data_IF_832729179561
#
_entry.id   IF_832729179561
#
_cell.length_a   1.000
_cell.length_b   1.000
_cell.length_c   1.000
_cell.angle_alpha   90.00
_cell.angle_beta   90.00
_cell.angle_gamma   90.00
#
_symmetry.space_group_name_H-M   'P 1'
#
loop_
_entity.id
_entity.type
_entity.pdbx_description
1 polymer ?
#
# COMPACT_ATOMS: atom_id res chain seq x y z
N UNK A 1 3.90 22.74 6.01
CA UNK A 1 3.59 22.28 4.70
C UNK A 1 1.73 22.27 4.59
N UNK A 2 1.64 22.31 3.44
CA UNK A 2 0.29 22.27 2.85
C UNK A 2 0.12 20.53 2.58
N UNK A 3 -0.79 19.80 2.90
CA UNK A 3 -1.04 18.35 2.87
C UNK A 3 -1.65 17.88 1.42
N UNK A 4 -1.76 19.12 0.23
CA UNK A 4 -1.59 18.72 -0.68
C UNK A 4 -0.68 18.46 -2.02
N UNK A 5 0.59 18.77 -1.19
CA UNK A 5 1.71 18.69 -1.96
C UNK A 5 2.23 17.71 -1.56
N UNK A 6 2.02 17.31 -0.28
CA UNK A 6 2.32 15.85 -0.01
C UNK A 6 1.60 14.73 -0.31
N UNK A 7 0.54 14.57 -0.75
CA UNK A 7 -0.37 14.39 -1.19
C UNK A 7 -0.12 13.97 -2.81
N UNK A 8 0.53 14.97 -3.83
CA UNK A 8 0.95 15.05 -4.91
C UNK A 8 2.61 14.34 -4.98
N UNK A 9 3.20 14.24 -3.92
CA UNK A 9 4.42 13.81 -3.57
C UNK A 9 4.18 12.10 -3.67
N UNK A 10 3.02 12.06 -2.63
CA UNK A 10 3.08 10.23 -2.79
C UNK A 10 2.57 9.51 -3.74
N UNK A 11 1.39 10.29 -4.86
CA UNK A 11 1.23 9.85 -6.31
C UNK A 11 2.36 9.28 -7.17
N UNK A 12 3.73 10.48 -7.27
CA UNK A 12 4.34 10.67 -7.85
C UNK A 12 5.67 9.05 -7.78
N UNK A 13 5.35 9.09 -6.01
CA UNK A 13 5.96 7.66 -5.36
C UNK A 13 6.01 6.83 -5.71
N UNK A 14 4.40 6.94 -5.74
CA UNK A 14 3.53 5.16 -5.67
C UNK A 14 3.51 4.65 -7.28
N UNK A 15 3.72 5.80 -8.09
CA UNK A 15 3.80 5.58 -9.77
C UNK A 15 4.61 4.58 -9.91
N UNK A 16 6.03 5.67 -9.46
CA UNK A 16 7.37 5.51 -9.66
C UNK A 16 7.37 3.87 -9.37
N UNK A 17 7.09 3.46 -7.71
CA UNK A 17 7.37 2.53 -7.31
C UNK A 17 7.05 1.14 -8.22
N UNK A 18 5.86 1.50 -9.12
CA UNK A 18 5.47 0.28 -9.87
C UNK A 18 6.13 0.29 -10.64
N UNK A 19 6.60 0.95 -12.03
CA UNK A 19 7.56 1.18 -12.72
C UNK A 19 8.91 0.34 -12.09
N UNK A 20 9.14 1.27 -11.05
CA UNK A 20 10.65 0.43 -10.49
C UNK A 20 10.71 -0.94 -9.89
N UNK A 21 9.58 -1.30 -9.65
CA UNK A 21 9.27 -3.32 -9.68
C UNK A 21 9.05 -3.73 -10.91
N UNK A 22 8.30 -3.63 -11.55
CA UNK A 22 8.50 -3.54 -13.62
C UNK A 22 9.85 -4.15 -13.60
N UNK A 23 10.77 -3.05 -13.90
CA UNK A 23 11.85 -2.73 -14.01
C UNK A 23 13.05 -3.71 -13.05
N UNK A 24 12.83 -3.99 -12.06
CA UNK A 24 13.41 -4.79 -11.45
C UNK A 24 12.92 -6.32 -11.90
N UNK A 25 12.89 -6.60 -12.21
CA UNK A 25 12.15 -8.27 -13.09
C UNK A 25 13.39 -8.06 -14.31
N UNK A 26 14.16 -9.17 -13.55
CA UNK A 26 15.35 -9.67 -14.79
C UNK A 26 14.24 -11.34 -15.35
N UNK A 27 14.46 -11.08 -16.90
CA UNK A 27 13.94 -12.63 -17.36
C UNK A 27 12.64 -13.15 -16.92
N UNK A 28 11.83 -11.98 -16.86
CA UNK A 28 10.74 -13.05 -16.08
C UNK A 28 10.43 -13.50 -14.82
N UNK A 29 11.69 -13.29 -14.14
CA UNK A 29 11.33 -13.53 -12.35
C UNK A 29 12.19 -12.25 -11.72
N UNK A 30 12.09 -12.60 -10.50
CA UNK A 30 12.76 -11.53 -9.40
C UNK A 30 14.04 -12.03 -9.13
N UNK A 31 15.29 -11.37 -9.17
CA UNK A 31 16.66 -11.95 -9.13
C UNK A 31 16.88 -12.24 -7.13
N UNK A 32 15.58 -10.99 -6.65
CA UNK A 32 16.26 -11.28 -4.95
C UNK A 32 14.68 -11.46 -4.46
N UNK A 33 14.53 -11.82 -3.55
CA UNK A 33 13.54 -12.34 -2.98
C UNK A 33 12.31 -11.42 -1.76
N UNK A 34 11.21 -10.77 -2.61
CA UNK A 34 10.47 -10.20 -2.77
C UNK A 34 10.09 -10.04 -1.02
N UNK A 35 10.03 -10.70 -0.27
CA UNK A 35 10.11 -11.03 1.02
C UNK A 35 10.79 -10.15 1.79
N UNK A 36 12.22 -9.85 1.17
CA UNK A 36 13.02 -8.79 2.16
C UNK A 36 12.98 -7.60 1.48
N UNK A 37 12.33 -7.26 0.75
CA UNK A 37 12.31 -5.88 0.19
C UNK A 37 11.44 -5.21 1.10
N UNK A 38 9.97 -5.71 2.03
CA UNK A 38 9.32 -4.71 2.82
C UNK A 38 9.95 -4.89 4.44
N UNK A 39 10.89 -5.53 4.48
CA UNK A 39 11.88 -5.69 5.89
C UNK A 39 12.75 -4.43 5.59
N UNK A 40 13.61 -4.11 4.43
CA UNK A 40 14.25 -3.40 4.62
C UNK A 40 13.58 -1.82 4.24
N UNK A 41 12.21 -1.94 3.75
CA UNK A 41 11.91 -1.00 4.09
C UNK A 41 11.36 -0.32 5.28
N UNK A 42 10.68 -1.08 5.81
CA UNK A 42 10.56 -0.90 7.45
C UNK A 42 11.61 -0.44 7.99
N UNK A 43 13.01 -0.97 8.26
CA UNK A 43 14.16 -0.38 8.35
C UNK A 43 14.82 0.78 8.24
N UNK A 44 14.64 1.04 7.10
CA UNK A 44 14.66 2.30 6.42
C UNK A 44 14.20 3.60 6.83
N UNK A 45 12.33 3.36 7.05
CA UNK A 45 11.22 3.90 8.14
C UNK A 45 12.05 4.30 9.69
N UNK A 46 12.64 3.10 9.95
CA UNK A 46 12.67 3.19 11.34
C UNK A 46 14.03 3.92 11.66
N UNK A 47 14.82 3.80 10.95
CA UNK A 47 16.19 4.75 10.87
C UNK A 47 16.01 6.15 10.20
N UNK A 48 15.18 6.69 9.39
CA UNK A 48 14.71 7.85 9.30
C UNK A 48 13.72 8.39 10.42
N UNK A 49 12.90 7.78 10.64
CA UNK A 49 12.07 8.52 12.00
C UNK A 49 12.99 8.62 13.70
N UNK A 50 13.77 7.69 13.44
CA UNK A 50 14.42 7.59 15.00
C UNK A 50 15.68 8.92 15.03
N UNK A 51 16.34 9.32 13.60
CA UNK A 51 16.98 10.46 13.08
C UNK A 51 16.68 11.71 13.52
N UNK A 52 14.85 11.81 12.66
CA UNK A 52 13.97 12.84 13.02
C UNK A 52 14.01 13.12 13.94
N UNK A 53 13.53 12.29 15.11
CA UNK A 53 12.86 12.20 16.40
C UNK A 53 14.23 13.03 17.04
N UNK A 54 15.02 11.67 17.06
CA UNK A 54 16.60 12.26 17.87
C UNK A 54 16.76 13.85 17.56
N UNK A 55 16.74 14.09 16.42
CA UNK A 55 16.94 16.10 16.04
C UNK A 55 15.87 16.79 16.63
N UNK A 56 14.71 16.41 16.68
CA UNK A 56 13.34 17.37 17.57
C UNK A 56 13.95 16.87 18.84
N UNK A 57 14.19 15.94 19.37
CA UNK A 57 14.60 16.04 21.35
C UNK A 57 15.72 16.89 21.32
N UNK A 58 16.65 17.05 19.92
CA UNK A 58 18.19 18.08 21.01
C UNK A 58 17.36 19.27 20.26
N UNK A 59 15.99 19.71 19.96
CA UNK A 59 15.63 21.26 19.70
C UNK A 59 15.55 21.49 21.02
N UNK A 60 15.08 23.27 21.12
CA UNK A 60 14.67 24.00 22.67
C UNK A 60 13.51 23.32 23.25
N UNK A 61 12.71 22.74 22.17
CA UNK A 61 11.53 22.09 22.60
C UNK A 61 11.31 20.77 22.81
N UNK A 62 11.66 20.14 23.83
CA UNK A 62 11.69 18.25 23.67
C UNK A 62 10.22 18.31 23.13
N UNK A 63 9.75 16.92 22.23
CA UNK A 63 8.94 16.57 21.51
C UNK A 63 7.89 16.14 22.93
N UNK A 64 6.17 16.10 22.45
CA UNK A 64 5.79 15.09 23.08
C UNK A 64 5.77 13.66 23.14
N UNK A 65 5.86 12.73 24.47
CA UNK A 65 6.60 11.41 23.86
C UNK A 65 5.40 10.57 25.08
N UNK A 66 4.51 10.41 24.79
CA UNK A 66 3.66 9.46 25.68
C UNK A 66 4.11 7.72 25.24
N UNK A 67 4.95 7.64 26.28
CA UNK A 67 5.43 5.79 26.97
C UNK A 67 4.58 5.03 27.51
N UNK A 68 3.29 5.48 28.05
CA UNK A 68 2.11 4.61 28.44
C UNK A 68 2.33 3.66 28.32
N UNK A 69 2.13 2.54 28.68
CA UNK A 69 2.03 1.14 28.39
C UNK A 69 0.66 0.35 27.67
N UNK A 70 -0.17 1.21 27.92
CA UNK A 70 -1.65 1.15 27.64
C UNK A 70 -1.56 2.22 26.36
N UNK A 71 -0.99 2.63 25.95
CA UNK A 71 -0.78 3.59 24.46
C UNK A 71 0.19 2.60 23.48
N UNK A 72 1.29 2.29 24.02
CA UNK A 72 2.18 1.56 23.20
C UNK A 72 1.75 0.59 22.66
N UNK A 73 1.21 -0.70 23.95
CA UNK A 73 0.30 -1.97 23.81
C UNK A 73 -0.52 -1.61 22.59
N UNK A 74 -0.92 -0.80 21.34
CA UNK A 74 -2.05 -0.46 20.53
C UNK A 74 -1.27 -0.46 19.29
N UNK A 75 -0.40 0.15 19.50
CA UNK A 75 0.92 0.20 18.02
C UNK A 75 1.16 -1.27 17.45
N UNK A 76 0.86 -2.44 17.77
CA UNK A 76 1.32 -3.55 17.64
C UNK A 76 0.05 -3.97 16.15
N UNK A 77 -1.04 -3.53 16.93
CA UNK A 77 -2.45 -3.72 16.00
C UNK A 77 -2.44 -4.02 14.68
N UNK A 78 -2.32 -2.42 14.16
CA UNK A 78 -2.48 -2.14 12.53
C UNK A 78 -0.89 -3.35 12.63
N UNK A 79 0.05 -3.86 12.70
CA UNK A 79 1.17 -4.59 12.17
C UNK A 79 0.51 -5.75 11.91
N UNK A 80 -0.12 -6.40 13.15
CA UNK A 80 -0.89 -7.88 12.56
C UNK A 80 -2.21 -8.00 12.05
N UNK A 81 -2.82 -6.69 12.01
CA UNK A 81 -3.87 -6.51 10.59
C UNK A 81 -3.29 -6.61 8.86
N UNK A 82 -2.17 -6.24 9.00
CA UNK A 82 -1.33 -6.09 8.06
C UNK A 82 -0.54 -7.33 7.75
N UNK A 83 -0.34 -7.90 8.87
CA UNK A 83 0.45 -8.93 8.92
C UNK A 83 -0.55 -10.62 8.11
N UNK A 84 -2.08 -10.52 9.01
CA UNK A 84 -3.40 -11.22 8.53
C UNK A 84 -3.61 -10.72 7.05
N UNK A 85 -3.85 -9.23 6.33
CA UNK A 85 -4.32 -9.33 5.12
C UNK A 85 -3.14 -9.76 3.93
N UNK A 86 -1.70 -9.61 4.94
CA UNK A 86 -1.06 -10.23 3.82
C UNK A 86 -1.44 -11.89 3.30
N UNK A 87 -0.96 -12.17 4.58
CA UNK A 87 -1.87 -13.77 4.34
C UNK A 87 -2.55 -14.01 3.56
N UNK A 88 -4.10 -13.35 3.80
CA UNK A 88 -5.13 -13.52 3.15
C UNK A 88 -4.90 -13.31 1.57
N UNK A 89 -4.14 -12.31 1.31
CA UNK A 89 -4.26 -12.01 -0.03
C UNK A 89 -2.84 -12.75 -0.71
N UNK A 90 -2.57 -13.93 -0.12
CA UNK A 90 -1.45 -14.61 -1.06
C UNK A 90 -2.16 -16.02 -0.60
N UNK A 91 -3.26 -16.39 0.21
CA UNK A 91 -4.20 -17.35 -0.09
C UNK A 91 -5.18 -16.98 -0.92
N UNK A 92 -5.50 -15.58 -1.49
CA UNK A 92 -6.73 -15.27 -2.64
C UNK A 92 -6.15 -15.57 -3.60
N UNK A 93 -4.55 -15.12 -3.99
CA UNK A 93 -3.73 -15.31 -5.10
C UNK A 93 -3.82 -16.98 -5.54
N UNK A 94 -4.13 -17.65 -4.66
CA UNK A 94 -4.17 -19.12 -4.85
C UNK A 94 -5.68 -19.42 -5.96
N UNK A 95 -6.11 -18.90 -5.39
CA UNK A 95 -7.21 -18.95 -6.12
C UNK A 95 -8.16 -18.06 -7.54
N UNK A 96 -7.26 -16.80 -7.21
CA UNK A 96 -7.83 -15.91 -8.11
C UNK A 96 -6.06 -15.47 -8.73
N UNK A 97 -6.96 -14.93 -10.46
CA UNK A 97 -5.69 -14.42 -10.83
C UNK A 97 -5.51 -12.48 -10.08
N UNK A 98 -4.51 -12.43 -10.35
CA UNK A 98 -3.51 -11.25 -10.05
C UNK A 98 -4.58 -9.69 -10.52
N UNK A 99 -4.97 -10.19 -11.72
CA UNK A 99 -6.14 -8.83 -12.09
C UNK A 99 -7.34 -9.09 -11.60
N UNK A 100 -7.95 -10.19 -11.06
CA UNK A 100 -9.29 -10.23 -10.65
C UNK A 100 -8.53 -9.71 -9.16
N UNK A 101 -7.92 -10.20 -8.54
CA UNK A 101 -7.73 -9.66 -7.14
C UNK A 101 -7.40 -8.00 -6.89
N UNK A 102 -6.82 -7.11 -8.01
CA UNK A 102 -6.90 -6.07 -8.16
C UNK A 102 -8.30 -5.08 -8.06
N UNK A 103 -9.02 -5.65 -9.19
CA UNK A 103 -10.07 -5.35 -9.08
C UNK A 103 -10.98 -5.57 -7.93
N UNK A 104 -10.89 -6.94 -7.41
CA UNK A 104 -11.34 -6.85 -5.80
C UNK A 104 -11.17 -6.00 -4.98
N UNK A 105 -9.79 -5.61 -4.64
CA UNK A 105 -8.83 -4.76 -4.30
C UNK A 105 -9.41 -2.91 -3.95
N UNK A 106 -10.34 -3.06 -5.27
CA UNK A 106 -10.51 -1.48 -5.25
C UNK A 106 -11.79 -1.63 -4.49
N UNK A 107 -12.59 -2.32 -4.09
CA UNK A 107 -13.83 -2.48 -3.14
C UNK A 107 -13.24 -1.74 -1.45
N UNK A 108 -11.71 -1.97 -1.32
CA UNK A 108 -11.14 -1.31 0.11
C UNK A 108 -11.75 0.42 -0.09
N UNK A 109 -11.95 0.73 -0.96
CA UNK A 109 -11.83 2.28 -1.44
C UNK A 109 -13.12 2.82 -0.53
N UNK A 110 -14.53 1.58 -0.99
CA UNK A 110 -15.53 2.18 -0.15
C UNK A 110 -15.72 1.46 1.12
N UNK A 111 -15.24 0.08 1.63
CA UNK A 111 -14.75 0.04 3.17
C UNK A 111 -14.39 0.83 3.31
N UNK A 112 -13.39 1.50 3.24
CA UNK A 112 -12.31 2.56 3.78
C UNK A 112 -13.46 3.84 4.18
N UNK A 113 -14.56 4.10 3.53
CA UNK A 113 -15.10 5.69 3.81
C UNK A 113 -16.25 4.68 4.22
N UNK A 114 -16.63 3.58 4.18
CA UNK A 114 -17.48 3.25 5.32
C UNK A 114 -16.81 3.01 7.06
N UNK A 115 -15.77 2.52 7.13
CA UNK A 115 -14.93 2.40 8.35
C UNK A 115 -14.31 3.83 8.69
N UNK A 116 -14.27 4.85 7.91
CA UNK A 116 -14.00 6.15 8.44
C UNK A 116 -15.00 7.07 8.98
N UNK A 117 -16.73 6.47 8.75
CA UNK A 117 -17.31 6.92 9.11
C UNK A 117 -17.70 6.44 10.30
N UNK A 118 -17.49 5.27 10.61
CA UNK A 118 -17.36 4.29 11.68
C UNK A 118 -16.72 4.95 12.89
N UNK A 119 -15.30 4.94 12.80
CA UNK A 119 -14.03 4.80 13.41
C UNK A 119 -13.91 6.52 13.66
N UNK A 120 -13.75 6.99 12.81
CA UNK A 120 -13.47 8.60 13.29
C UNK A 120 -14.69 9.21 13.37
N UNK A 121 -15.88 8.76 13.25
CA UNK A 121 -17.47 9.61 13.93
C UNK A 121 -17.42 10.65 12.65
N UNK A 122 -16.89 11.21 11.85
CA UNK A 122 -16.41 12.19 10.97
C UNK A 122 -18.06 11.82 9.95
N UNK A 123 -18.49 12.92 9.41
CA UNK A 123 -19.93 12.91 8.75
C UNK A 123 -19.31 13.00 7.43
N UNK A 124 -19.56 12.61 6.30
CA UNK A 124 -19.58 12.29 4.97
C UNK A 124 -20.36 13.11 4.26
N UNK A 125 -20.26 14.06 3.28
CA UNK A 125 -21.49 14.83 2.56
C UNK A 125 -21.54 13.98 1.71
N UNK A 126 -23.37 14.00 0.75
CA UNK A 126 -23.95 13.08 0.12
C UNK A 126 -23.02 13.10 -1.18
N UNK A 127 -22.17 14.17 -1.61
CA UNK A 127 -21.55 14.55 -2.46
C UNK A 127 -19.94 13.74 -2.39
N UNK A 128 -19.05 13.93 -1.58
CA UNK A 128 -18.00 13.16 -0.88
C UNK A 128 -18.50 11.77 -1.09
N UNK A 129 -19.78 10.88 -0.92
CA UNK A 129 -20.23 9.50 -0.90
C UNK A 129 -20.19 9.35 -2.61
N UNK A 130 -20.88 9.93 -3.27
CA UNK A 130 -20.69 10.08 -4.30
C UNK A 130 -19.08 9.87 -5.37
N UNK A 131 -18.31 10.77 -4.63
CA UNK A 131 -16.89 10.37 -5.04
C UNK A 131 -16.17 9.55 -4.95
N UNK A 132 -16.45 8.92 -3.64
CA UNK A 132 -15.84 7.95 -3.30
C UNK A 132 -16.49 6.57 -3.97
N UNK A 133 -17.51 6.79 -4.22
CA UNK A 133 -18.36 5.49 -4.88
C UNK A 133 -17.58 5.44 -6.86
N UNK A 134 -17.68 7.15 -7.68
CA UNK A 134 -17.47 7.04 -8.60
C UNK A 134 -15.84 6.61 -8.47
N UNK A 135 -15.28 7.22 -7.54
CA UNK A 135 -13.73 6.51 -7.90
C UNK A 135 -13.50 5.14 -7.44
N UNK A 136 -14.05 4.40 -6.76
CA UNK A 136 -14.18 3.01 -6.58
C UNK A 136 -14.21 2.28 -8.28
N UNK A 137 -15.46 2.89 -8.50
CA UNK A 137 -16.28 2.59 -10.04
C UNK A 137 -15.24 2.88 -11.68
N UNK A 138 -14.36 4.56 -11.40
CA UNK A 138 -13.47 4.47 -12.21
C UNK A 138 -11.91 3.70 -11.78
N UNK A 139 -11.63 3.45 -10.84
CA UNK A 139 -10.41 2.48 -10.79
C UNK A 139 -10.95 1.12 -11.51
N UNK A 140 -11.83 0.32 -10.88
CA UNK A 140 -12.24 -0.41 -11.67
C UNK A 140 -12.65 -1.07 -12.86
N UNK A 141 -12.93 -0.16 -13.63
CA UNK A 141 -13.33 -0.25 -15.03
C UNK A 141 -11.93 0.22 -15.88
N UNK A 142 -11.23 0.87 -14.83
CA UNK A 142 -9.91 1.41 -15.51
C UNK A 142 -8.76 0.19 -15.35
N UNK A 143 -9.51 -0.93 -14.50
CA UNK A 143 -8.24 -2.28 -14.38
C UNK A 143 -9.32 -3.61 -15.35
N UNK A 144 -10.30 -3.20 -15.60
CA UNK A 144 -11.12 -4.32 -16.26
C UNK A 144 -10.09 -5.08 -17.87
N UNK A 145 -9.56 -6.19 -18.04
CA UNK A 145 -9.56 -6.54 -19.63
C UNK A 145 -10.15 -6.32 -20.47
N UNK A 146 -9.54 -5.67 -21.83
CA UNK A 146 -10.34 -5.36 -22.78
C UNK A 146 -11.03 -6.54 -23.12
N UNK A 147 -11.86 -7.01 -23.59
CA UNK A 147 -11.84 -8.11 -24.46
C UNK A 147 -11.82 -8.11 -25.79
N UNK A 148 -10.52 -8.19 -26.48
CA UNK A 148 -10.21 -8.17 -27.50
C UNK A 148 -9.95 -9.55 -28.35
N UNK A 149 -9.36 -10.62 -28.03
CA UNK A 149 -9.00 -11.73 -28.10
C UNK A 149 -9.09 -12.89 -26.38
N UNK A 150 -10.06 -14.15 -26.84
CA UNK A 150 -10.27 -15.04 -25.70
C UNK A 150 -11.12 -14.66 -24.43
N UNK A 151 -12.77 -15.05 -24.64
CA UNK A 151 -13.34 -15.34 -23.49
C UNK A 151 -13.53 -14.43 -22.32
N UNK A 152 -14.42 -13.56 -22.40
CA UNK A 152 -15.18 -12.84 -20.99
C UNK A 152 -15.95 -13.81 -20.25
N UNK A 153 -16.13 -15.45 -20.60
CA UNK A 153 -16.48 -15.58 -19.61
C UNK A 153 -15.96 -16.30 -18.29
N UNK A 154 -14.54 -15.59 -18.61
CA UNK A 154 -13.59 -16.73 -17.10
C UNK A 154 -13.89 -15.33 -16.34
N UNK A 155 -14.17 -13.93 -16.01
CA UNK A 155 -14.09 -13.52 -15.47
C UNK A 155 -14.72 -13.59 -14.36
N UNK A 156 -16.11 -14.38 -13.86
CA UNK A 156 -16.82 -14.90 -12.69
C UNK A 156 -16.26 -16.65 -12.43
N UNK A 157 -15.50 -16.84 -13.38
CA UNK A 157 -15.49 -18.33 -12.96
C UNK A 157 -14.40 -18.69 -11.93
N UNK A 158 -13.84 -17.71 -11.40
CA UNK A 158 -13.08 -17.89 -10.01
C UNK A 158 -13.74 -18.83 -8.95
N UNK A 159 -13.25 -19.33 -8.09
CA UNK A 159 -13.71 -20.16 -6.72
C UNK A 159 -14.78 -19.50 -6.03
N UNK A 160 -15.23 -19.58 -5.28
CA UNK A 160 -16.57 -18.84 -4.51
C UNK A 160 -15.23 -18.46 -3.09
N UNK A 161 -14.86 -19.44 -2.72
CA UNK A 161 -13.96 -18.97 -1.41
C UNK A 161 -12.50 -18.12 -1.75
N UNK A 162 -12.06 -17.85 -2.92
CA UNK A 162 -11.29 -16.87 -3.60
C UNK A 162 -11.72 -15.27 -3.53
N UNK A 163 -13.54 -15.18 -4.10
CA UNK A 163 -14.21 -13.53 -3.48
C UNK A 163 -14.40 -13.22 -1.90
N UNK A 164 -14.48 -14.59 -1.40
CA UNK A 164 -14.85 -14.47 0.18
C UNK A 164 -13.64 -13.90 0.57
N UNK A 165 -12.63 -14.67 0.48
CA UNK A 165 -10.95 -14.21 0.65
C UNK A 165 -10.59 -12.63 0.45
N UNK A 166 -10.78 -12.30 -1.03
CA UNK A 166 -10.64 -11.08 -1.51
C UNK A 166 -11.17 -9.57 -0.61
N UNK A 167 -12.78 -10.72 -0.74
CA UNK A 167 -13.55 -9.06 0.13
C UNK A 167 -12.83 -8.84 1.46
N UNK A 168 -12.49 -10.20 1.99
CA UNK A 168 -11.72 -10.05 3.44
C UNK A 168 -10.77 -9.76 3.44
N UNK A 169 -9.91 -9.29 2.37
CA UNK A 169 -8.68 -8.68 2.19
C UNK A 169 -8.93 -7.00 2.27
N UNK A 170 -9.93 -6.40 1.16
CA UNK A 170 -9.89 -5.61 1.28
C UNK A 170 -10.69 -4.80 2.29
N UNK A 171 -11.34 -5.29 3.21
CA UNK A 171 -11.75 -4.92 4.29
C UNK A 171 -10.70 -5.33 5.32
N UNK A 172 -9.87 -5.98 5.76
CA UNK A 172 -8.75 -5.93 6.50
C UNK A 172 -7.63 -4.57 6.11
N UNK A 173 -7.55 -4.45 5.18
CA UNK A 173 -6.65 -3.65 4.09
C UNK A 173 -6.71 -1.70 4.53
N UNK A 174 -8.66 -2.23 4.36
CA UNK A 174 -9.61 -0.84 5.10
C UNK A 174 -9.29 -0.48 6.37
N UNK A 175 -9.37 -1.34 7.33
CA UNK A 175 -9.60 -1.95 8.73
C UNK A 175 -8.02 -1.34 9.03
N UNK A 176 -6.86 -1.74 8.77
CA UNK A 176 -5.53 -1.49 8.98
C UNK A 176 -5.21 -0.26 8.83
N UNK A 177 -5.58 0.52 7.61
CA UNK A 177 -5.42 2.44 7.19
C UNK A 177 -6.33 2.85 8.37
N UNK A 178 -7.56 3.18 8.23
CA UNK A 178 -8.26 3.38 8.80
C UNK A 178 -7.83 3.72 10.62
N UNK A 179 -7.53 2.48 11.63
CA UNK A 179 -6.81 2.19 12.70
C UNK A 179 -5.41 3.29 13.06
N UNK A 180 -4.76 3.19 11.94
CA UNK A 180 -3.57 3.51 11.88
C UNK A 180 -3.92 5.26 12.07
N UNK A 181 -4.78 5.75 11.30
CA UNK A 181 -5.10 7.12 11.16
C UNK A 181 -5.49 7.39 12.43
N UNK A 182 -6.38 6.23 13.49
CA UNK A 182 -7.38 6.80 14.33
C UNK A 182 -5.74 7.03 15.62
N UNK A 183 -5.36 5.66 15.46
CA UNK A 183 -4.02 5.55 16.71
C UNK A 183 -3.22 7.21 16.49
N UNK A 184 -2.68 7.55 15.53
CA UNK A 184 -2.07 8.46 15.03
C UNK A 184 -2.44 10.44 15.07
N UNK A 185 -3.83 9.99 15.15
CA UNK A 185 -4.76 11.38 15.34
C UNK A 185 -5.15 11.04 16.70
N UNK A 186 -5.39 9.95 17.96
CA UNK A 186 -5.82 10.34 18.85
C UNK A 186 -4.72 10.43 20.23
N UNK A 187 -3.29 10.61 20.38
CA UNK A 187 -2.37 11.24 20.62
C UNK A 187 -1.26 12.78 19.98
N UNK A 188 -1.36 13.71 20.69
CA UNK A 188 -0.91 14.83 20.51
C UNK A 188 1.29 14.50 20.43
N UNK A 189 0.93 13.59 20.29
CA UNK A 189 2.43 12.96 20.38
C UNK A 189 3.00 13.26 19.11
N UNK A 190 4.22 13.67 19.19
CA UNK A 190 5.39 13.46 17.42
C UNK A 190 5.06 12.60 16.94
N UNK A 191 4.85 13.29 15.34
CA UNK A 191 4.97 12.02 14.65
C UNK A 191 6.25 10.90 14.06
N UNK A 192 7.51 11.52 15.04
CA UNK A 192 8.46 10.75 14.52
C UNK A 192 8.29 9.48 15.97
N UNK A 193 7.92 9.96 16.95
CA UNK A 193 7.80 8.70 17.75
C UNK A 193 6.55 7.85 17.66
N UNK A 194 5.64 8.48 17.63
CA UNK A 194 5.01 7.04 16.64
C UNK A 194 5.09 6.32 15.67
N UNK A 195 5.84 6.78 14.91
CA UNK A 195 6.41 5.88 13.29
C UNK A 195 7.41 5.73 14.40
N UNK A 196 8.56 5.75 15.15
CA UNK A 196 9.47 4.93 15.61
C UNK A 196 8.47 3.59 16.47
N UNK A 197 7.43 3.60 16.65
CA UNK A 197 6.55 2.92 17.59
C UNK A 197 6.07 1.89 16.41
N UNK A 198 5.60 2.51 15.67
CA UNK A 198 4.65 2.11 14.54
C UNK A 198 5.62 1.08 13.85
N UNK A 199 6.91 1.44 13.11
CA UNK A 199 7.68 0.79 12.43
C UNK A 199 9.04 -0.05 13.25
N UNK A 200 8.73 -0.08 14.64
CA UNK A 200 9.55 -1.56 15.22
C UNK A 200 8.66 -2.81 15.46
N UNK A 201 7.63 -2.40 15.80
CA UNK A 201 6.59 -3.38 15.37
C UNK A 201 6.21 -3.92 14.29
N UNK A 202 6.45 -3.55 13.29
CA UNK A 202 6.41 -3.72 11.96
C UNK A 202 7.36 -4.09 11.26
N UNK A 203 8.83 -4.11 11.82
CA UNK A 203 9.71 -4.68 11.59
C UNK A 203 10.26 -5.86 11.97
N UNK A 204 9.50 -6.11 13.51
CA UNK A 204 9.71 -7.40 13.83
C UNK A 204 9.02 -8.52 13.24
N UNK A 205 7.57 -8.17 13.13
CA UNK A 205 6.73 -8.77 12.13
C UNK A 205 7.37 -9.17 10.90
N UNK A 206 7.57 -8.43 10.20
CA UNK A 206 8.60 -8.61 8.75
C UNK A 206 9.49 -9.96 9.38
N UNK A 207 9.87 -9.62 10.09
CA UNK A 207 11.52 -10.32 10.73
C UNK A 207 10.73 -11.84 11.07
N UNK A 208 9.81 -11.93 12.00
CA UNK A 208 8.63 -12.91 12.25
C UNK A 208 8.61 -13.81 10.85
N UNK A 209 8.22 -13.43 9.98
CA UNK A 209 7.53 -13.75 9.08
C UNK A 209 8.79 -14.32 8.23
N UNK A 210 9.75 -13.75 8.10
CA UNK A 210 10.74 -14.15 7.15
C UNK A 210 11.79 -15.72 7.78
N UNK A 211 11.37 -15.44 8.95
CA UNK A 211 11.87 -16.64 10.11
C UNK A 211 10.99 -17.84 9.81
N UNK A 212 9.34 -17.79 9.82
CA UNK A 212 8.67 -18.12 9.63
C UNK A 212 9.11 -19.04 8.05
N UNK A 213 9.02 -18.34 7.26
CA UNK A 213 9.11 -18.59 5.87
C UNK A 213 10.35 -19.61 5.47
N UNK A 214 11.39 -19.45 6.46
CA UNK A 214 12.65 -20.21 6.61
C UNK A 214 12.54 -21.33 7.29
N UNK A 215 11.45 -21.60 8.66
CA UNK A 215 11.25 -22.77 9.22
C UNK A 215 10.02 -23.88 8.07
N UNK A 216 8.91 -23.11 7.37
CA UNK A 216 8.55 -24.34 6.11
C UNK A 216 9.41 -24.69 5.21
N UNK A 217 10.14 -23.63 4.64
CA UNK A 217 11.42 -24.46 3.37
C UNK A 217 12.94 -25.13 4.35
N UNK A 218 12.74 -25.71 5.49
CA UNK A 218 13.69 -26.27 6.05
C UNK A 218 14.85 -26.08 6.14
N UNK A 219 15.11 -24.29 5.81
CA UNK A 219 16.36 -23.79 5.95
C UNK A 219 17.03 -24.48 4.23
N UNK A 220 16.85 -24.93 3.80
CA UNK A 220 16.93 -25.66 2.32
C UNK A 220 17.86 -24.53 1.66
N UNK A 221 17.57 -23.28 1.66
CA UNK A 221 17.98 -21.77 1.02
C UNK A 221 18.72 -21.21 1.45
N UNK A 222 19.27 -21.60 2.69
CA UNK A 222 20.05 -20.65 4.06
C UNK A 222 19.25 -20.26 4.74
N UNK A 223 19.73 -19.29 6.09
CA UNK A 223 18.71 -18.58 6.67
C UNK A 223 18.85 -16.85 6.29
N UNK A 224 17.72 -16.70 6.27
CA UNK A 224 17.06 -15.40 5.62
C UNK A 224 18.42 -13.89 5.56
N UNK A 225 19.12 -14.09 6.65
CA UNK A 225 19.80 -13.13 6.80
C UNK A 225 21.27 -13.12 5.80
N UNK A 226 21.44 -14.45 5.39
CA UNK A 226 22.23 -14.61 3.92
C UNK A 226 21.35 -14.44 2.82
N UNK A 227 20.41 -14.71 2.88
CA UNK A 227 19.28 -14.25 1.54
C UNK A 227 18.99 -12.34 1.03
N UNK A 228 19.32 -12.08 2.30
CA UNK A 228 18.54 -10.70 2.48
C UNK A 228 19.42 -9.72 1.52
N UNK A 229 20.70 -9.73 1.20
CA UNK A 229 21.03 -9.14 -0.16
C UNK A 229 21.14 -10.03 -1.31
N UNK A 230 20.83 -10.98 -1.17
CA UNK A 230 21.69 -11.49 -2.87
C UNK A 230 20.69 -11.40 -3.87
N UNK A 231 21.07 -11.12 -4.51
CA UNK A 231 20.36 -10.44 -6.22
C UNK A 231 19.99 -9.26 -6.39
N UNK A 232 20.48 -8.19 -5.10
CA UNK A 232 19.71 -6.85 -5.05
C UNK A 232 21.04 -6.14 -5.91
N UNK A 233 20.25 -5.71 -7.06
CA UNK A 233 21.02 -4.70 -7.86
C UNK A 233 20.64 -3.29 -7.35
N UNK A 234 21.23 -2.01 -7.71
CA UNK A 234 20.92 -0.76 -7.66
C UNK A 234 19.41 -0.13 -8.36
N UNK A 235 18.42 -1.43 -9.10
CA UNK A 235 17.36 -1.14 -9.32
C UNK A 235 16.39 -1.31 -7.90
N UNK A 236 16.58 -2.33 -7.38
CA UNK A 236 16.16 -3.12 -6.10
C UNK A 236 16.23 -2.27 -5.02
N UNK A 237 17.50 -1.48 -4.34
CA UNK A 237 18.29 -0.55 -3.76
C UNK A 237 16.94 0.48 -4.04
N UNK A 238 16.66 1.39 -5.19
CA UNK A 238 16.05 2.67 -5.42
C UNK A 238 14.78 1.72 -5.05
N UNK A 239 13.53 0.93 -5.37
CA UNK A 239 12.56 0.24 -4.96
C UNK A 239 12.21 0.00 -3.62
N UNK A 240 13.48 0.13 -2.76
CA UNK A 240 13.61 -0.52 -0.76
C UNK A 240 13.60 1.35 -0.75
N UNK A 241 14.46 2.13 -1.36
CA UNK A 241 13.77 3.17 -1.12
C UNK A 241 12.78 4.19 -0.61
N UNK A 242 12.25 3.90 -2.66
CA UNK A 242 10.89 4.53 -3.03
C UNK A 242 9.89 4.02 -1.64
N UNK A 243 9.83 2.66 -1.53
CA UNK A 243 8.83 2.00 -0.70
C UNK A 243 8.92 2.40 0.69
N UNK A 244 9.76 2.87 1.07
CA UNK A 244 10.24 3.53 2.57
C UNK A 244 9.63 4.49 2.37
N UNK A 245 10.19 5.64 1.25
CA UNK A 245 9.80 7.20 1.19
C UNK A 245 8.24 7.19 1.27
N UNK A 246 7.98 6.57 0.72
CA UNK A 246 6.13 6.55 0.21
C UNK A 246 5.73 6.11 1.58
N UNK A 247 6.05 5.11 2.34
CA UNK A 247 5.46 4.77 3.53
C UNK A 247 5.62 6.02 4.62
N UNK A 248 6.60 6.66 4.92
CA UNK A 248 6.56 8.21 5.59
C UNK A 248 6.16 9.08 5.20
N UNK A 249 5.86 9.25 3.75
CA UNK A 249 4.40 9.89 3.42
C UNK A 249 3.30 9.47 4.12
N UNK A 250 2.78 8.50 3.69
CA UNK A 250 1.97 8.09 4.21
C UNK A 250 1.22 8.16 5.66
N UNK A 251 2.60 8.01 6.45
CA UNK A 251 2.25 8.63 7.79
C UNK A 251 2.07 9.59 8.11
N UNK A 252 2.77 10.47 7.63
CA UNK A 252 2.66 11.89 7.55
C UNK A 252 1.03 12.31 7.18
N UNK A 253 0.22 11.52 5.96
CA UNK A 253 -1.00 11.94 5.35
C UNK A 253 -1.67 11.12 6.65
N UNK A 254 -1.60 10.21 7.08
CA UNK A 254 -2.40 9.99 8.50
C UNK A 254 -2.50 10.53 9.70
N UNK A 255 -1.32 11.49 10.06
CA UNK A 255 -1.43 11.94 11.12
C UNK A 255 -2.22 13.48 10.68
N UNK A 256 -1.72 14.55 9.48
CA UNK A 256 -2.26 15.72 9.12
C UNK A 256 -3.11 15.63 8.03
N UNK A 257 -3.47 14.24 7.30
CA UNK A 257 -4.68 14.99 6.50
C UNK A 257 -5.37 13.65 6.81
N UNK A 258 -6.23 12.85 5.61
CA UNK A 258 -6.94 12.01 6.33
C UNK A 258 -6.72 10.54 5.29
N UNK A 259 -7.37 9.95 5.91
CA UNK A 259 -6.93 8.21 4.96
C UNK A 259 -7.75 8.16 4.02
N UNK A 260 -8.91 9.08 3.68
CA UNK A 260 -9.73 9.34 2.36
C UNK A 260 -8.53 9.89 1.07
N UNK A 261 -7.76 10.79 1.98
CA UNK A 261 -6.48 11.65 1.08
C UNK A 261 -5.38 10.99 0.56
N UNK A 262 -5.23 9.68 1.27
CA UNK A 262 -4.36 8.58 0.73
C UNK A 262 -4.95 7.92 -0.39
N UNK A 263 -6.23 7.39 -0.02
CA UNK A 263 -6.91 6.48 -0.95
C UNK A 263 -6.93 6.95 -2.71
N UNK A 264 -7.77 8.82 -2.56
CA UNK A 264 -7.32 9.59 -3.74
C UNK A 264 -5.83 9.44 -4.42
N UNK A 265 -4.75 10.15 -3.61
CA UNK A 265 -3.33 9.77 -4.31
C UNK A 265 -3.07 8.35 -4.75
N UNK A 266 -3.65 7.19 -4.10
CA UNK A 266 -3.18 5.88 -4.52
C UNK A 266 -3.83 5.53 -5.49
N UNK A 267 -4.93 6.27 -6.14
CA UNK A 267 -6.25 5.97 -6.82
C UNK A 267 -5.53 6.90 -8.90
N UNK A 268 -5.25 8.11 -8.00
CA UNK A 268 -4.41 8.72 -8.83
C UNK A 268 -3.10 8.20 -9.56
N UNK A 269 -2.18 7.53 -8.47
CA UNK A 269 -1.16 7.07 -8.96
C UNK A 269 -1.47 5.55 -9.89
N UNK A 270 -2.25 4.36 -9.70
CA UNK A 270 -2.56 3.61 -10.56
C UNK A 270 -3.24 4.24 -12.15
N UNK A 271 -3.43 5.24 -12.08
CA UNK A 271 -3.77 6.24 -13.43
C UNK A 271 -2.90 6.45 -14.15
N UNK A 272 -1.70 7.06 -13.78
CA UNK A 272 0.09 7.91 -13.80
C UNK A 272 0.37 6.64 -14.01
N UNK A 273 0.89 5.69 -13.83
CA UNK A 273 1.63 4.25 -14.22
C UNK A 273 0.75 3.91 -15.58
N UNK A 274 -0.56 3.69 -15.02
CA UNK A 274 -1.12 2.90 -16.75
C UNK A 274 -0.60 4.13 -17.60
N UNK A 275 -1.07 5.28 -17.85
CA UNK A 275 -0.63 6.26 -18.63
C UNK A 275 1.23 6.30 -19.22
N UNK A 276 1.82 6.51 -17.92
CA UNK A 276 3.07 6.47 -18.04
C UNK A 276 3.46 5.18 -19.01
N UNK A 277 3.09 3.85 -18.33
CA UNK A 277 3.24 2.65 -18.86
C UNK A 277 2.82 2.36 -20.41
N UNK A 278 2.40 3.43 -20.57
CA UNK A 278 1.57 3.29 -22.66
C UNK A 278 2.85 4.04 -23.20
N UNK A 279 3.97 5.05 -22.69
CA UNK A 279 4.71 5.65 -23.15
C UNK A 279 5.99 4.87 -23.05
N UNK A 280 6.11 4.28 -21.99
CA UNK A 280 7.21 3.70 -22.08
C UNK A 280 7.59 2.38 -22.33
N UNK A 281 6.13 1.75 -22.14
CA UNK A 281 5.95 0.48 -23.09
C UNK A 281 5.53 -0.32 -23.91
N UNK A 282 5.22 0.69 -24.60
CA UNK A 282 4.63 0.84 -25.68
C UNK A 282 3.59 -0.16 -25.59
N UNK A 283 2.69 -0.26 -24.76
CA UNK A 283 1.52 -0.83 -24.30
C UNK A 283 0.07 -0.54 -24.96
N UNK A 284 -0.37 -1.78 -25.70
CA UNK A 284 -1.71 -1.04 -26.54
C UNK A 284 -2.76 -0.79 -25.63
N UNK A 285 -3.03 0.38 -25.40
CA UNK A 285 -4.28 0.34 -23.93
C UNK A 285 -5.34 -0.26 -24.30
N UNK A 286 -5.99 -1.11 -23.20
CA UNK A 286 -7.42 -1.79 -23.42
C UNK A 286 -8.66 -0.56 -23.92
N UNK A 287 -9.38 -1.10 -24.93
CA UNK A 287 -10.61 0.17 -25.42
C UNK A 287 -11.33 0.82 -24.49
N UNK A 288 -11.09 0.48 -22.97
CA UNK A 288 -11.69 1.48 -22.31
C UNK A 288 -10.60 2.91 -21.72
N UNK A 289 -9.87 2.62 -21.89
CA UNK A 289 -9.15 4.13 -22.16
C UNK A 289 -9.71 5.09 -23.38
N UNK A 290 -9.84 4.33 -24.74
CA UNK A 290 -10.53 5.10 -25.55
C UNK A 290 -11.64 5.70 -25.38
N UNK A 291 -12.82 5.70 -24.81
CA UNK A 291 -13.95 6.31 -24.43
C UNK A 291 -13.51 7.93 -23.47
N UNK A 292 -12.04 7.92 -22.99
CA UNK A 292 -11.98 9.28 -22.87
C UNK A 292 -11.07 9.72 -24.17
N UNK A 293 -10.86 9.24 -24.95
CA UNK A 293 -10.28 9.93 -26.28
C UNK A 293 -11.22 10.19 -27.15
N UNK A 294 -12.22 9.64 -27.33
CA UNK A 294 -13.41 9.47 -28.26
C UNK A 294 -14.20 10.76 -28.37
N UNK A 295 -13.97 11.30 -27.19
CA UNK A 295 -14.75 12.53 -27.16
C UNK A 295 -14.62 13.86 -27.44
N UNK A 296 -13.36 14.15 -28.24
CA UNK A 296 -12.41 15.32 -28.51
C UNK A 296 -12.16 15.17 -30.06
N UNK A 297 -13.18 14.37 -30.24
CA UNK A 297 -13.41 13.91 -31.98
C UNK A 297 -14.50 13.99 -32.86
N UNK A 298 -15.51 15.47 -31.92
CA UNK A 298 -16.89 15.82 -33.12
C UNK A 298 -16.32 17.13 -33.34
N UNK A 299 -15.92 16.93 -34.79
CA UNK A 299 -15.05 18.20 -35.87
C UNK A 299 -15.09 17.81 -37.28
#
# INVERSE_FOLDING_TARGET
MQWYFIAALLTILTSSQGILTTLSQSNGGYSYDYATVPFLAEIFKLVVSTFFLWRECNSSSPPRMTTEWRTVRLFPIPSVIYLIHNNVQFSTLTYVDPSTYQIMGNLKIVTTGILFRLFMRRRLSTLQWMAIVLLAVGTTTSQVKGCGEASCDSLFSAPMQGYMLGLLSACLSALAGVYTEYLMKKNNDSLYWQNVQLYTFGSIFNMARLLLDDFRVGFENGPWWQRLLSGYTITTWIVVLNLGSTGLLVSWLMKYADNIVKVYSTSMAMLLTMVLSIFLFNFKPSVQVSFRTSSSSWG
#
